data_IF_599721027816
#
_entry.id   IF_599721027816
#
_cell.length_a   1.000
_cell.length_b   1.000
_cell.length_c   1.000
_cell.angle_alpha   90.00
_cell.angle_beta   90.00
_cell.angle_gamma   90.00
#
_symmetry.space_group_name_H-M   'P 1'
#
loop_
_entity.id
_entity.type
_entity.pdbx_description
1 polymer ?
#
# COMPACT_ATOMS: atom_id res chain seq x y z
N UNK A 1 -9.53 -4.60 -13.78
CA UNK A 1 -9.91 -3.78 -14.74
C UNK A 1 -8.64 -4.00 -15.83
N UNK A 2 -8.01 -4.47 -15.89
CA UNK A 2 -7.68 -5.36 -17.75
C UNK A 2 -8.67 -6.13 -18.01
N UNK A 3 -9.08 -6.95 -16.87
CA UNK A 3 -10.43 -8.30 -17.84
C UNK A 3 -11.78 -7.27 -17.44
N UNK A 4 -12.13 -6.24 -17.44
CA UNK A 4 -13.39 -5.65 -17.19
C UNK A 4 -13.83 -5.36 -16.12
N UNK A 5 -13.05 -5.14 -14.97
CA UNK A 5 -13.80 -4.62 -13.35
C UNK A 5 -13.30 -2.87 -13.38
N UNK A 6 -14.49 -1.85 -13.26
CA UNK A 6 -14.41 -0.62 -13.29
C UNK A 6 -14.22 0.59 -12.70
N UNK A 7 -13.39 -0.44 -11.23
CA UNK A 7 -12.76 0.08 -10.40
C UNK A 7 -11.67 -0.96 -9.49
N UNK A 8 -10.93 -0.12 -8.28
CA UNK A 8 -9.98 -0.61 -7.43
C UNK A 8 -10.24 -0.54 -5.79
N UNK A 9 -10.69 -1.11 -5.32
CA UNK A 9 -10.95 -1.33 -3.71
C UNK A 9 -10.10 -1.75 -3.15
N UNK A 10 -9.02 -0.91 -1.97
CA UNK A 10 -8.29 -1.39 -1.60
C UNK A 10 -7.79 -0.66 -0.04
N UNK A 11 -7.08 -1.24 1.07
CA UNK A 11 -7.08 -0.78 2.64
C UNK A 11 -5.53 0.22 2.44
N UNK A 12 -4.35 -0.18 1.48
CA UNK A 12 -3.10 0.65 1.27
C UNK A 12 -3.20 1.51 0.75
N UNK A 13 -4.62 1.91 -0.08
CA UNK A 13 -5.19 3.60 -1.10
C UNK A 13 -4.98 4.57 0.12
N UNK A 14 -5.14 4.22 1.80
CA UNK A 14 -4.90 4.84 2.52
C UNK A 14 -3.99 5.85 2.71
N UNK A 15 -2.67 5.36 2.40
CA UNK A 15 -1.23 5.00 2.73
C UNK A 15 -0.37 5.48 1.43
N UNK A 16 -1.27 4.82 0.28
CA UNK A 16 -0.57 5.27 -0.87
C UNK A 16 -1.40 5.79 -1.99
N UNK A 17 -2.11 6.52 -1.73
CA UNK A 17 -2.75 7.58 -2.68
C UNK A 17 -2.53 7.19 -3.97
N UNK A 18 -1.31 8.00 -4.26
CA UNK A 18 -1.07 8.45 -5.63
C UNK A 18 -0.86 7.35 -6.28
N UNK A 19 0.34 6.01 -5.67
CA UNK A 19 0.30 5.06 -6.71
C UNK A 19 -0.73 3.83 -6.94
N UNK A 20 -1.68 4.14 -6.23
CA UNK A 20 -2.55 3.03 -6.30
C UNK A 20 -3.17 4.14 -7.78
N UNK A 21 -3.68 5.37 -7.69
CA UNK A 21 -4.43 5.81 -8.64
C UNK A 21 -3.82 6.57 -9.87
N UNK A 22 -2.02 6.32 -10.30
CA UNK A 22 -1.33 6.04 -10.68
C UNK A 22 -1.60 4.42 -11.87
N UNK A 23 -1.75 3.58 -11.12
CA UNK A 23 -1.56 2.48 -11.67
C UNK A 23 -3.22 2.36 -12.32
N UNK A 24 -3.95 2.82 -11.57
CA UNK A 24 -5.50 3.09 -12.01
C UNK A 24 -5.32 3.71 -13.83
N UNK A 25 -5.18 5.29 -13.68
CA UNK A 25 -4.57 5.30 -14.89
C UNK A 25 -4.01 5.20 -16.16
N UNK A 26 -3.20 4.40 -15.64
CA UNK A 26 -2.04 3.83 -16.45
C UNK A 26 -2.95 2.35 -17.20
N UNK A 27 -3.28 2.11 -16.28
CA UNK A 27 -4.20 0.64 -17.19
C UNK A 27 -5.71 1.43 -17.93
N UNK A 28 -6.24 2.53 -17.25
CA UNK A 28 -7.24 3.02 -18.12
C UNK A 28 -6.78 3.71 -19.74
N UNK A 29 -5.31 3.86 -19.66
CA UNK A 29 -4.55 4.42 -20.43
C UNK A 29 -4.50 3.33 -21.62
N UNK A 30 -4.44 1.51 -21.18
CA UNK A 30 -3.62 0.77 -21.71
C UNK A 30 -2.10 0.95 -21.82
N UNK A 31 -1.73 1.23 -20.68
CA UNK A 31 -0.04 0.88 -20.63
C UNK A 31 -0.17 0.56 -19.35
N UNK A 32 -0.41 -0.95 -19.71
CA UNK A 32 -0.54 -2.18 -18.57
C UNK A 32 0.91 -2.21 -18.04
N UNK A 33 2.00 -2.61 -18.67
CA UNK A 33 3.46 -2.39 -18.45
C UNK A 33 3.64 -1.45 -17.62
N UNK A 34 3.48 -0.19 -17.43
CA UNK A 34 4.25 1.09 -16.77
C UNK A 34 2.98 0.34 -15.34
N UNK A 35 2.29 0.10 -15.62
CA UNK A 35 1.90 0.04 -13.95
C UNK A 35 1.69 -1.29 -13.82
N UNK A 36 1.77 -2.40 -14.18
CA UNK A 36 2.86 -3.54 -13.75
C UNK A 36 4.38 -3.27 -12.71
N UNK A 37 5.52 -2.32 -13.06
CA UNK A 37 6.36 -2.07 -12.45
C UNK A 37 6.12 -0.98 -11.46
N UNK A 38 5.03 -0.17 -11.37
CA UNK A 38 4.21 0.15 -9.80
C UNK A 38 3.66 -0.87 -9.17
N UNK A 39 2.83 -1.88 -9.54
CA UNK A 39 2.53 -2.65 -9.35
C UNK A 39 3.56 -3.85 -8.15
N UNK A 40 4.54 -4.38 -9.31
CA UNK A 40 5.63 -4.66 -8.45
C UNK A 40 6.20 -4.67 -7.47
N UNK A 41 6.69 -2.89 -7.38
CA UNK A 41 6.93 -2.46 -6.00
C UNK A 41 5.84 -2.45 -4.96
N UNK A 42 4.43 -2.57 -5.61
CA UNK A 42 4.36 -2.02 -4.72
C UNK A 42 3.27 -3.34 -4.18
N UNK A 43 3.49 -4.58 -4.70
CA UNK A 43 3.18 -5.84 -4.00
C UNK A 43 3.30 -6.65 -2.83
N UNK A 44 4.74 -6.30 -2.04
CA UNK A 44 4.97 -6.52 -0.50
C UNK A 44 3.96 -5.76 0.36
N UNK A 45 3.04 -4.32 0.23
CA UNK A 45 2.59 -3.59 0.69
C UNK A 45 1.42 -4.40 0.50
N UNK A 46 1.04 -4.55 -1.02
CA UNK A 46 -0.41 -4.99 -0.55
C UNK A 46 -0.60 -6.42 0.09
N UNK A 47 0.33 -7.34 0.53
CA UNK A 47 -0.10 -8.37 0.99
C UNK A 47 -0.16 -8.02 2.92
N UNK A 48 0.34 -7.10 3.30
CA UNK A 48 -0.34 -6.20 4.63
C UNK A 48 -1.58 -6.28 4.75
N UNK A 49 -2.30 -6.31 3.59
CA UNK A 49 -3.79 -6.47 3.38
C UNK A 49 -4.61 -7.46 3.77
N UNK A 50 -3.62 -8.48 3.50
CA UNK A 50 -4.08 -9.93 3.65
C UNK A 50 -4.24 -10.58 4.99
N UNK A 51 -3.66 -9.75 6.05
CA UNK A 51 -3.35 -10.10 7.29
C UNK A 51 -4.70 -9.63 8.28
N UNK A 52 -4.87 -10.52 9.29
CA UNK A 52 -5.99 -10.27 10.70
C UNK A 52 -5.41 -8.67 10.96
N UNK A 53 -4.45 -8.30 11.09
CA UNK A 53 -3.80 -6.63 11.55
C UNK A 53 -3.68 -5.78 10.48
N UNK A 54 -4.76 -5.99 9.42
CA UNK A 54 -4.98 -5.24 7.72
C UNK A 54 -4.54 -3.75 8.53
N UNK A 55 -5.95 -3.36 9.83
CA UNK A 55 -5.93 -2.17 9.96
C UNK A 55 -4.52 -1.52 11.28
N UNK A 56 -3.97 -2.05 12.04
CA UNK A 56 -2.95 -1.93 12.26
C UNK A 56 -1.82 -1.82 11.20
N UNK A 57 -1.83 -2.66 10.18
CA UNK A 57 -0.52 -2.82 8.85
C UNK A 57 -0.38 -1.16 8.15
N UNK A 58 -1.87 -0.88 7.77
CA UNK A 58 -1.98 0.27 6.89
C UNK A 58 -1.35 1.44 7.80
N UNK A 59 -2.31 1.59 9.11
CA UNK A 59 -1.97 2.89 9.84
C UNK A 59 -0.48 2.49 10.33
N UNK A 60 0.51 2.10 10.38
CA UNK A 60 2.00 2.06 10.29
C UNK A 60 2.26 2.29 9.20
N UNK A 61 2.01 2.34 7.67
CA UNK A 61 2.08 2.65 6.82
C UNK A 61 1.95 3.87 6.63
N UNK A 62 0.65 4.77 7.12
CA UNK A 62 0.23 5.96 6.80
C UNK A 62 0.99 6.53 8.08
N UNK A 63 1.61 6.05 8.85
CA UNK A 63 2.87 7.26 9.41
C UNK A 63 3.98 7.18 8.48
N UNK A 64 4.46 6.25 8.34
CA UNK A 64 5.37 6.75 7.53
C UNK A 64 5.24 7.18 6.32
N UNK A 65 3.86 7.56 5.18
CA UNK A 65 3.46 8.26 4.28
C UNK A 65 3.07 9.82 4.91
N UNK A 66 3.25 9.80 5.64
CA UNK A 66 2.73 11.03 6.75
C UNK A 66 1.36 11.67 6.51
N UNK A 67 0.41 10.27 6.46
CA UNK A 67 -0.91 10.89 5.75
C UNK A 67 -1.51 10.70 6.82
N UNK A 68 -1.44 9.56 8.28
CA UNK A 68 -2.27 9.22 9.15
C UNK A 68 -1.55 9.07 10.40
N UNK A 69 -2.28 8.10 11.45
CA UNK A 69 -1.74 7.94 12.31
C UNK A 69 -1.41 6.53 13.13
N UNK A 70 -0.97 5.67 14.34
CA UNK A 70 -0.35 4.47 14.24
C UNK A 70 -1.91 4.13 15.44
N UNK A 71 -2.60 5.04 15.64
CA UNK A 71 -3.53 5.21 16.71
C UNK A 71 -4.43 3.67 16.64
N UNK A 72 -4.93 2.80 17.12
CA UNK A 72 -6.19 1.85 16.67
C UNK A 72 -6.94 1.94 17.82
N UNK A 73 -7.88 1.98 17.61
CA UNK A 73 -9.26 1.61 18.93
C UNK A 73 -9.43 0.33 19.36
N UNK A 74 -9.19 0.54 20.67
CA UNK A 74 -9.51 -1.03 20.87
C UNK A 74 -10.83 -1.81 20.70
N UNK A 75 -11.37 -3.40 20.84
CA UNK A 75 -10.06 -3.65 21.27
C UNK A 75 -9.05 -4.56 20.53
N UNK A 76 -8.84 -3.91 19.32
CA UNK A 76 -7.41 -4.03 18.38
C UNK A 76 -5.99 -3.52 19.56
N UNK A 77 -4.40 -4.33 19.27
CA UNK A 77 -3.68 -3.50 20.15
C UNK A 77 -2.56 -3.17 18.70
N UNK A 78 -1.32 -2.26 19.14
CA UNK A 78 -0.81 -1.64 18.27
C UNK A 78 0.20 -3.00 17.89
N UNK A 79 0.83 -3.05 16.39
CA UNK A 79 1.97 -4.05 16.51
C UNK A 79 2.85 -4.15 17.25
N UNK A 80 3.29 -4.84 17.63
CA UNK A 80 4.74 -5.33 18.03
C UNK A 80 5.69 -6.63 18.38
N UNK A 81 6.68 -6.62 18.62
CA UNK A 81 7.79 -7.71 18.19
C UNK A 81 8.24 -7.62 17.01
N UNK A 82 8.41 -9.16 16.99
CA UNK A 82 8.70 -9.51 15.59
C UNK A 82 7.69 -9.12 14.34
N UNK A 83 6.51 -8.66 14.26
CA UNK A 83 5.85 -8.55 13.66
C UNK A 83 5.77 -7.37 13.36
N UNK A 84 6.15 -6.09 14.27
CA UNK A 84 6.47 -4.98 14.02
C UNK A 84 7.54 -4.68 13.00
N UNK A 85 8.95 -5.12 13.97
CA UNK A 85 9.69 -5.47 13.06
C UNK A 85 9.49 -5.37 11.48
N UNK A 86 9.20 -7.07 11.00
CA UNK A 86 8.86 -7.49 10.00
C UNK A 86 8.13 -6.19 8.67
N UNK A 87 6.83 -5.70 9.45
CA UNK A 87 5.89 -4.61 8.83
C UNK A 87 6.72 -3.31 8.77
N UNK A 88 7.64 -2.93 9.48
CA UNK A 88 8.48 -2.14 8.96
C UNK A 88 9.18 -2.24 8.18
N UNK A 89 10.11 -3.40 7.76
CA UNK A 89 11.41 -3.50 7.26
C UNK A 89 10.50 -3.90 5.40
N UNK A 90 9.31 -4.12 5.40
CA UNK A 90 8.43 -4.30 4.52
C UNK A 90 8.34 -2.54 4.20
N UNK A 91 7.85 -1.61 4.77
CA UNK A 91 7.72 -0.41 4.60
C UNK A 91 8.62 0.93 3.89
N UNK A 92 9.61 0.17 5.11
CA UNK A 92 10.89 1.10 4.78
C UNK A 92 11.35 0.85 3.79
N UNK A 93 11.81 -0.53 3.00
CA UNK A 93 12.34 -0.98 1.97
C UNK A 93 11.43 -0.48 0.39
N UNK A 94 9.85 -0.46 0.77
CA UNK A 94 8.72 0.30 -0.12
C UNK A 94 8.96 1.97 0.06
N UNK A 95 9.59 2.79 0.75
CA UNK A 95 9.71 4.00 1.23
C UNK A 95 11.26 4.00 0.32
N UNK A 96 12.34 3.41 0.48
CA UNK A 96 13.77 3.79 -0.25
C UNK A 96 13.46 3.33 -1.95
N UNK A 97 12.46 2.74 -1.94
CA UNK A 97 12.65 2.23 -3.85
C UNK A 97 11.46 2.96 -4.47
N UNK A 98 10.69 3.91 -3.73
CA UNK A 98 9.54 4.59 -3.82
C UNK A 98 9.66 4.83 -5.69
N UNK A 99 8.65 4.94 -6.47
CA UNK A 99 8.76 4.82 -7.76
C UNK A 99 8.36 6.65 -7.99
N UNK A 100 8.92 7.14 -8.87
CA UNK A 100 8.20 8.02 -9.78
C UNK A 100 7.66 8.13 -10.36
N UNK A 101 6.06 8.79 -9.93
CA UNK A 101 4.49 8.33 -10.62
C UNK A 101 5.19 9.28 -11.97
N UNK A 102 4.51 8.89 -12.91
CA UNK A 102 4.03 9.33 -13.81
C UNK A 102 2.60 10.58 -14.32
N UNK A 103 3.11 11.34 -14.57
CA UNK A 103 2.43 12.84 -14.60
C UNK A 103 0.86 11.98 -14.50
#
# INVERSE_FOLDING_TARGET
MVTGADGWVAGLVCAYPAETVAIYKLVKAAKVDEAMEIYRWFMPLLELDISPQLVQNIKLAEVATGIGTENVRAPRLPLQGAERERVLKIIDTAMKNRPILPA
#
